data_IF_144098405242
#
_entry.id   IF_144098405242
#
_cell.length_a   1.000
_cell.length_b   1.000
_cell.length_c   1.000
_cell.angle_alpha   90.00
_cell.angle_beta   90.00
_cell.angle_gamma   90.00
#
_symmetry.space_group_name_H-M   'P 1'
#
loop_
_entity.id
_entity.type
_entity.pdbx_description
1 polymer ?
#
# COMPACT_ATOMS: atom_id res chain seq x y z
N UNK A 1 -7.39 -17.75 -1.49
CA UNK A 1 -7.17 -16.67 -0.75
C UNK A 1 -5.93 -15.96 -1.08
N UNK A 2 -6.39 -14.39 -1.44
CA UNK A 2 -4.44 -13.59 -2.28
C UNK A 2 -4.58 -12.16 -1.58
N UNK A 3 -3.44 -12.04 -0.86
CA UNK A 3 -2.83 -11.16 -0.43
C UNK A 3 -2.50 -10.22 -1.29
N UNK A 4 -2.41 -9.04 -0.94
CA UNK A 4 -1.71 -7.56 -1.84
C UNK A 4 -1.35 -6.63 -0.75
N UNK A 5 0.06 -6.40 -1.15
CA UNK A 5 0.95 -5.49 -0.35
C UNK A 5 0.14 -4.34 -1.32
N UNK A 6 -0.20 -3.28 -0.28
CA UNK A 6 -0.66 -2.12 -0.95
C UNK A 6 0.81 -0.89 -0.83
N UNK A 7 1.02 -1.23 0.50
CA UNK A 7 2.29 -0.58 0.89
C UNK A 7 3.06 -1.27 1.65
N UNK A 8 4.14 -1.26 1.91
CA UNK A 8 5.64 -1.32 3.12
C UNK A 8 6.11 -0.75 3.29
N UNK A 9 6.20 0.65 3.21
CA UNK A 9 6.82 1.91 3.77
C UNK A 9 6.29 2.32 5.56
N UNK A 10 7.23 2.72 5.89
CA UNK A 10 7.10 3.49 7.01
C UNK A 10 6.29 4.43 7.06
N UNK A 11 5.66 5.16 8.29
CA UNK A 11 4.96 6.27 8.11
C UNK A 11 5.25 7.36 7.26
N UNK A 12 6.20 7.65 6.89
CA UNK A 12 6.65 8.52 5.78
C UNK A 12 6.85 8.12 5.00
N UNK A 13 6.91 7.02 4.22
CA UNK A 13 7.15 6.50 2.98
C UNK A 13 8.45 6.40 2.54
N UNK A 14 8.82 5.98 1.34
CA UNK A 14 10.04 6.18 0.87
C UNK A 14 10.01 6.35 -0.73
N UNK A 15 10.37 7.63 -1.22
CA UNK A 15 11.51 8.15 -0.47
C UNK A 15 10.63 9.31 0.36
N UNK A 16 11.29 9.79 1.82
CA UNK A 16 10.84 10.86 2.87
C UNK A 16 10.84 12.14 1.95
N UNK A 17 10.04 12.92 2.74
CA UNK A 17 9.96 14.22 2.15
C UNK A 17 11.12 15.11 1.88
N UNK A 18 11.38 15.42 1.41
CA UNK A 18 12.53 16.06 0.21
C UNK A 18 13.84 15.34 -0.26
N UNK A 19 13.61 15.29 -1.13
CA UNK A 19 13.97 13.91 -2.08
C UNK A 19 15.57 13.14 -1.11
N UNK A 20 14.49 12.45 0.01
CA UNK A 20 15.70 11.43 0.38
C UNK A 20 14.92 9.96 0.65
N UNK A 21 16.10 9.17 0.00
CA UNK A 21 15.84 7.65 -0.64
C UNK A 21 16.98 7.05 0.74
N UNK A 22 17.42 7.75 1.47
CA UNK A 22 18.13 7.32 2.96
C UNK A 22 19.54 6.27 1.51
N UNK A 23 19.02 4.80 2.16
CA UNK A 23 19.92 4.18 1.85
C UNK A 23 19.71 3.36 0.65
N UNK A 24 18.05 3.70 0.07
CA UNK A 24 17.62 2.58 -1.14
C UNK A 24 18.13 3.37 -2.34
N UNK A 25 18.28 2.41 -3.39
CA UNK A 25 18.63 3.12 -4.69
C UNK A 25 17.31 3.61 -5.05
N UNK A 26 17.74 5.22 -5.65
CA UNK A 26 16.40 5.45 -6.38
C UNK A 26 15.83 4.86 -7.75
N UNK A 27 16.85 5.02 -8.73
CA UNK A 27 16.28 3.71 -9.25
C UNK A 27 15.60 2.33 -9.63
N UNK A 28 15.71 1.53 -8.38
CA UNK A 28 14.94 1.11 -8.50
C UNK A 28 13.51 0.78 -7.81
N UNK A 29 12.42 0.50 -8.54
CA UNK A 29 11.21 0.96 -8.74
C UNK A 29 10.86 0.56 -7.24
N UNK A 30 11.07 -0.70 -6.58
CA UNK A 30 10.71 -1.29 -5.71
C UNK A 30 10.98 -0.77 -4.39
N UNK A 31 11.77 0.34 -4.14
CA UNK A 31 11.76 1.51 -3.23
C UNK A 31 11.21 2.33 -3.53
N UNK A 32 10.26 2.67 -4.28
CA UNK A 32 9.48 4.18 -3.95
C UNK A 32 7.83 3.20 -3.12
N UNK A 33 8.28 3.37 -2.01
CA UNK A 33 7.11 2.66 -0.84
C UNK A 33 6.30 3.71 -0.13
N UNK A 34 4.90 3.28 -0.48
CA UNK A 34 3.80 3.91 -0.11
C UNK A 34 4.12 2.91 1.37
N UNK A 35 2.58 3.91 2.18
CA UNK A 35 2.78 3.39 3.66
C UNK A 35 2.07 2.52 3.36
N UNK A 36 2.21 1.33 4.86
CA UNK A 36 1.65 0.39 5.30
C UNK A 36 0.30 -0.33 5.15
N UNK A 37 -0.02 -0.70 4.31
CA UNK A 37 -1.66 -1.14 4.30
C UNK A 37 -1.04 -2.83 3.30
N UNK A 38 -2.96 -3.73 3.64
CA UNK A 38 -2.88 -4.87 3.01
C UNK A 38 -4.08 -5.05 2.65
N UNK A 39 -4.29 -5.44 1.48
CA UNK A 39 -5.98 -5.93 1.04
C UNK A 39 -5.37 -7.41 1.08
N UNK A 40 -6.85 -8.33 1.37
CA UNK A 40 -6.98 -9.50 1.44
C UNK A 40 -8.21 -9.90 0.39
N UNK A 41 -8.02 -10.54 -0.07
CA UNK A 41 -8.87 -11.10 -1.18
C UNK A 41 -9.01 -12.69 -1.14
N UNK A 42 -10.57 -12.64 -0.82
CA UNK A 42 -11.21 -14.23 -0.80
C UNK A 42 -11.83 -14.45 -1.90
N UNK A 43 -12.75 -15.93 -1.62
CA UNK A 43 -13.90 -16.10 -3.05
C UNK A 43 -15.29 -14.92 -2.59
N UNK A 44 -15.46 -14.61 -1.47
CA UNK A 44 -16.37 -13.59 -1.49
C UNK A 44 -16.54 -12.41 -0.98
N UNK A 45 -14.60 -11.72 -0.39
CA UNK A 45 -14.43 -10.87 0.32
C UNK A 45 -13.55 -10.28 -0.18
N UNK A 46 -13.76 -8.85 -0.13
CA UNK A 46 -12.49 -8.07 -0.25
C UNK A 46 -12.11 -7.35 1.27
N UNK A 47 -11.38 -7.43 2.16
CA UNK A 47 -10.92 -6.65 2.96
C UNK A 47 -9.76 -5.94 2.98
N UNK A 48 -9.95 -4.70 3.58
CA UNK A 48 -8.89 -4.05 3.53
C UNK A 48 -7.97 -3.75 5.56
N UNK A 49 -6.99 -3.90 5.31
CA UNK A 49 -6.17 -3.75 6.65
C UNK A 49 -5.35 -2.43 6.41
N UNK A 50 -5.57 -1.68 7.45
CA UNK A 50 -5.23 0.35 7.41
C UNK A 50 -5.57 0.84 6.10
N UNK A 51 -6.31 2.02 6.54
CA UNK A 51 -6.99 2.84 5.78
C UNK A 51 -5.85 4.08 5.44
N UNK A 52 -4.39 3.59 4.87
CA UNK A 52 -2.93 4.80 4.91
C UNK A 52 -3.76 5.66 4.02
N UNK A 53 -2.61 6.89 4.51
CA UNK A 53 -2.80 8.22 3.71
C UNK A 53 -2.55 8.13 2.05
N UNK A 54 -2.39 6.39 1.57
CA UNK A 54 -2.01 5.93 0.08
C UNK A 54 -3.49 5.58 -0.39
N UNK A 55 -4.46 5.48 0.35
CA UNK A 55 -5.78 4.50 -0.05
C UNK A 55 -6.12 4.53 -1.61
N UNK A 56 -6.42 5.64 -1.95
CA UNK A 56 -6.48 6.09 -2.92
C UNK A 56 -6.34 5.54 -4.28
N UNK A 57 -4.56 5.73 -4.07
CA UNK A 57 -3.93 5.35 -5.15
C UNK A 57 -3.45 4.04 -5.24
N UNK A 58 -3.84 3.29 -3.79
CA UNK A 58 -3.35 1.65 -3.51
C UNK A 58 -4.90 0.78 -4.07
N UNK A 59 -5.67 1.45 -3.99
CA UNK A 59 -6.89 1.17 -4.46
C UNK A 59 -7.37 1.05 -6.10
N UNK A 60 -7.19 2.24 -6.69
CA UNK A 60 -6.55 2.19 -7.96
C UNK A 60 -5.81 1.44 -8.26
N UNK A 61 -4.59 1.31 -8.06
CA UNK A 61 -3.12 0.27 -8.90
C UNK A 61 -4.08 -1.22 -8.69
N UNK A 62 -4.50 -1.30 -7.56
CA UNK A 62 -4.98 -2.67 -7.36
C UNK A 62 -6.85 -3.21 -8.23
N UNK A 63 -6.91 -2.25 -8.72
CA UNK A 63 -8.29 -1.73 -9.63
C UNK A 63 -9.68 -2.48 -8.78
N UNK A 64 -9.33 -2.45 -6.92
CA UNK A 64 -10.61 -2.38 -6.27
C UNK A 64 -11.95 -1.37 -6.34
N UNK A 65 -12.78 -1.62 -6.57
CA UNK A 65 -14.35 -0.50 -6.30
C UNK A 65 -15.22 -0.93 -4.89
N UNK A 66 -14.61 -1.96 -4.51
CA UNK A 66 -15.49 -2.07 -3.23
C UNK A 66 -14.59 -2.91 -2.16
N UNK A 67 -15.08 -2.67 -0.96
CA UNK A 67 -14.47 -2.67 0.40
C UNK A 67 -15.59 -4.09 0.96
N UNK A 68 -15.79 -5.06 1.66
CA UNK A 68 -16.65 -5.71 2.24
C UNK A 68 -16.54 -5.18 3.62
N UNK A 69 -15.05 -4.80 4.10
CA UNK A 69 -14.74 -4.88 5.43
C UNK A 69 -13.26 -4.25 5.73
N UNK A 70 -12.88 -3.39 6.82
CA UNK A 70 -11.88 -2.50 6.84
C UNK A 70 -11.40 -3.01 8.67
N UNK A 71 -10.04 -3.13 8.86
CA UNK A 71 -9.53 -3.75 9.99
C UNK A 71 -8.57 -2.75 10.50
N UNK A 72 -8.27 -2.64 11.26
CA UNK A 72 -7.02 -1.21 11.70
C UNK A 72 -6.60 -1.88 12.77
#
# INVERSE_FOLDING_TARGET
MKVTVLGCGASWGVPAIGPDWGRCDPTDPRNRRRRCSLLVETQSRTILIDTAPDLREQLIDARVSRLDAVLL
#
